data_IF_895353430755
#
_entry.id   IF_895353430755
#
_cell.length_a   1.000
_cell.length_b   1.000
_cell.length_c   1.000
_cell.angle_alpha   90.00
_cell.angle_beta   90.00
_cell.angle_gamma   90.00
#
_symmetry.space_group_name_H-M   'P 1'
#
loop_
_entity.id
_entity.type
_entity.pdbx_description
1 polymer ?
#
# COMPACT_ATOMS: atom_id res chain seq x y z
N UNK A 1 12.13 -12.98 -13.17
CA UNK A 1 11.21 -11.65 -13.05
C UNK A 1 11.86 -11.65 -11.73
N UNK A 2 12.53 -10.19 -11.87
CA UNK A 2 13.11 -9.45 -10.65
C UNK A 2 12.31 -9.19 -9.32
N UNK A 3 12.49 -9.46 -8.11
CA UNK A 3 11.97 -8.87 -6.93
C UNK A 3 11.54 -7.06 -7.09
N UNK A 4 11.60 -6.92 -7.68
CA UNK A 4 10.94 -5.09 -8.27
C UNK A 4 9.77 -5.36 -9.24
N UNK A 5 9.70 -6.24 -9.82
CA UNK A 5 8.72 -6.53 -11.10
C UNK A 5 8.34 -6.90 -10.48
N UNK A 6 8.11 -8.04 -9.58
CA UNK A 6 7.07 -8.73 -8.72
C UNK A 6 6.09 -7.22 -7.53
N UNK A 7 7.16 -6.93 -6.59
CA UNK A 7 6.62 -5.57 -6.14
C UNK A 7 5.85 -4.57 -6.91
N UNK A 8 5.97 -4.13 -7.98
CA UNK A 8 5.26 -3.35 -8.99
C UNK A 8 3.91 -4.04 -9.43
N UNK A 9 4.03 -5.08 -10.03
CA UNK A 9 3.28 -5.85 -10.04
C UNK A 9 2.09 -6.40 -9.08
N UNK A 10 2.06 -6.71 -7.97
CA UNK A 10 1.19 -6.72 -6.75
C UNK A 10 0.73 -5.07 -6.47
N UNK A 11 1.72 -3.62 -6.16
CA UNK A 11 0.92 -2.96 -6.42
C UNK A 11 -0.47 -2.38 -7.20
N UNK A 12 0.81 -2.66 -8.86
CA UNK A 12 -0.72 -2.24 -9.95
C UNK A 12 -1.99 -3.09 -9.54
N UNK A 13 -2.02 -4.65 -8.94
CA UNK A 13 -3.06 -5.14 -9.01
C UNK A 13 -3.77 -4.16 -7.53
N UNK A 14 -3.48 -4.00 -6.52
CA UNK A 14 -4.30 -3.78 -5.67
C UNK A 14 -4.56 -2.51 -5.78
N UNK A 15 -3.96 -1.64 -6.66
CA UNK A 15 -4.09 -0.32 -6.35
C UNK A 15 -5.28 0.08 -7.68
N UNK A 16 -5.64 -1.27 -8.67
CA UNK A 16 -6.89 -1.01 -9.69
C UNK A 16 -7.92 -1.67 -8.92
N UNK A 17 -8.14 -2.53 -7.79
CA UNK A 17 -8.87 -2.76 -6.74
C UNK A 17 -9.50 -1.80 -5.39
N UNK A 18 -8.91 -0.82 -5.31
CA UNK A 18 -8.73 0.57 -4.35
C UNK A 18 -9.89 1.51 -4.85
N UNK A 19 -11.01 1.20 -4.63
CA UNK A 19 -11.88 2.28 -4.31
C UNK A 19 -11.96 3.47 -4.46
N UNK A 20 -11.71 4.10 -3.24
CA UNK A 20 -11.20 5.46 -2.71
C UNK A 20 -9.86 5.65 -2.63
N UNK A 21 -8.69 5.90 -3.71
CA UNK A 21 -7.84 6.03 -3.79
C UNK A 21 -7.17 7.35 -3.01
N UNK A 22 -8.28 8.45 -3.10
CA UNK A 22 -7.66 9.92 -2.92
C UNK A 22 -7.75 9.92 -1.35
N UNK A 23 -8.68 9.04 -0.77
CA UNK A 23 -8.76 8.77 0.99
C UNK A 23 -7.09 8.31 1.47
N UNK A 24 -7.25 7.10 0.60
CA UNK A 24 -5.96 6.10 0.99
C UNK A 24 -4.58 7.29 0.54
N UNK A 25 -4.11 8.04 -0.09
CA UNK A 25 -2.71 9.00 -0.53
C UNK A 25 -3.13 10.09 0.71
N UNK A 26 -4.50 10.88 0.50
CA UNK A 26 -4.43 12.28 0.97
C UNK A 26 -5.66 11.81 2.08
N UNK A 27 -5.97 11.56 2.51
CA UNK A 27 -6.63 11.07 3.58
C UNK A 27 -8.24 11.86 3.50
N UNK A 28 -9.07 12.03 4.07
CA UNK A 28 -10.60 12.72 3.97
C UNK A 28 -10.14 14.36 4.02
N UNK A 29 -9.68 14.78 4.48
CA UNK A 29 -9.04 16.65 4.79
C UNK A 29 -7.72 16.61 4.08
N UNK A 30 -7.52 16.43 2.57
CA UNK A 30 -6.45 16.65 2.15
C UNK A 30 -5.23 16.73 2.34
N UNK A 31 -4.62 15.91 3.50
CA UNK A 31 -3.41 16.07 4.18
C UNK A 31 -2.62 14.42 4.01
N UNK A 32 -2.16 13.86 5.04
CA UNK A 32 -1.52 12.32 4.56
C UNK A 32 -2.46 11.20 4.71
N UNK A 33 -2.57 10.50 3.68
CA UNK A 33 -3.56 9.35 3.56
C UNK A 33 -2.79 8.33 4.61
N UNK A 34 -3.03 6.88 5.01
CA UNK A 34 -2.98 6.00 5.50
C UNK A 34 -1.54 5.43 4.89
N UNK A 35 -1.76 5.44 3.64
CA UNK A 35 -0.49 4.51 2.91
C UNK A 35 0.76 5.44 2.65
N UNK A 36 0.84 7.07 2.91
CA UNK A 36 1.71 7.50 3.09
C UNK A 36 2.23 7.31 4.68
N UNK A 37 1.51 7.40 5.34
CA UNK A 37 2.06 7.00 7.02
C UNK A 37 2.38 5.39 7.30
N UNK A 38 1.93 4.61 6.45
CA UNK A 38 2.56 3.33 6.86
C UNK A 38 3.65 3.34 6.25
N UNK A 39 3.83 3.85 4.81
CA UNK A 39 4.97 3.89 4.39
C UNK A 39 6.19 4.47 4.97
N UNK A 40 5.64 5.47 5.63
CA UNK A 40 7.11 6.05 6.77
C UNK A 40 7.65 4.94 7.75
N UNK A 41 6.60 4.27 8.46
CA UNK A 41 6.54 3.28 9.06
C UNK A 41 7.67 1.93 8.77
N UNK A 42 7.37 1.73 7.31
CA UNK A 42 7.71 0.37 6.72
C UNK A 42 9.29 0.90 6.47
N UNK A 43 9.63 2.25 6.11
CA UNK A 43 11.07 2.45 6.34
C UNK A 43 12.00 2.55 7.34
N UNK A 44 11.26 2.46 8.24
CA UNK A 44 11.87 2.62 9.65
C UNK A 44 12.09 0.96 10.07
N UNK A 45 11.22 0.18 9.49
CA UNK A 45 11.45 -1.18 9.54
C UNK A 45 12.59 -1.92 9.32
N UNK A 46 13.10 -2.84 10.55
CA UNK A 46 14.40 -4.13 10.59
C UNK A 46 13.79 -5.07 10.45
N UNK A 47 12.83 -5.54 10.57
CA UNK A 47 12.28 -6.89 11.15
C UNK A 47 10.78 -7.03 10.28
N UNK A 48 10.22 -8.17 9.72
CA UNK A 48 9.35 -8.60 8.93
C UNK A 48 7.82 -8.40 10.86
N UNK A 49 8.34 -7.99 12.05
CA UNK A 49 7.29 -7.85 12.74
C UNK A 49 7.25 -6.10 12.93
N UNK A 50 8.18 -5.87 12.34
CA UNK A 50 8.01 -4.00 12.34
C UNK A 50 6.98 -3.99 11.26
N UNK A 51 7.18 -4.46 10.24
CA UNK A 51 6.06 -4.37 9.07
C UNK A 51 4.94 -4.49 9.53
N UNK A 52 4.77 -5.95 10.13
CA UNK A 52 3.42 -6.82 10.40
C UNK A 52 2.87 -5.44 11.33
N UNK A 53 3.11 -4.81 11.98
CA UNK A 53 2.69 -3.60 13.70
C UNK A 53 2.78 -2.52 12.57
N UNK A 54 3.64 -2.17 11.58
CA UNK A 54 3.20 -1.26 10.42
C UNK A 54 1.88 -0.84 9.42
N UNK A 55 1.52 -2.17 8.84
CA UNK A 55 0.24 -2.94 8.08
C UNK A 55 -0.84 -2.88 9.20
N UNK A 56 -0.83 -2.88 10.32
CA UNK A 56 -2.02 -2.66 11.05
C UNK A 56 -3.17 -1.60 10.92
N UNK A 57 -4.00 -1.93 10.50
CA UNK A 57 -4.92 -0.78 9.95
C UNK A 57 -6.05 -0.60 11.00
N UNK A 58 -5.98 -1.17 12.55
CA UNK A 58 -7.19 -0.92 13.49
C UNK A 58 -6.45 0.51 14.34
N UNK A 59 -5.30 0.44 13.26
CA UNK A 59 -4.75 1.96 14.14
C UNK A 59 -5.05 3.27 13.63
N UNK A 60 -6.13 3.16 12.82
CA UNK A 60 -6.48 4.45 12.10
C UNK A 60 -8.06 4.40 12.05
N UNK A 61 -8.90 4.17 12.87
CA UNK A 61 -10.21 4.15 13.21
C UNK A 61 -11.15 4.66 11.90
N UNK A 62 -10.77 6.14 11.99
CA UNK A 62 -11.63 7.14 10.37
C UNK A 62 -11.41 6.51 9.49
N UNK A 63 -10.93 5.16 8.59
CA UNK A 63 -11.10 4.80 7.66
C UNK A 63 -12.38 4.73 6.74
N UNK A 64 -13.07 4.70 5.53
CA UNK A 64 -13.93 4.15 5.10
C UNK A 64 -14.20 2.55 5.11
N UNK A 65 -14.76 2.00 5.00
CA UNK A 65 -14.91 0.63 5.10
C UNK A 65 -14.00 0.09 4.37
N UNK A 66 -14.79 0.77 2.88
CA UNK A 66 -14.32 0.05 1.43
C UNK A 66 -13.06 0.28 1.46
N UNK A 67 -12.40 1.58 1.73
CA UNK A 67 -10.78 1.62 2.07
C UNK A 67 -9.96 0.67 2.56
N UNK A 68 -10.59 0.60 3.85
CA UNK A 68 -10.37 -0.34 5.05
C UNK A 68 -10.02 -2.03 4.11
N UNK A 69 -10.69 -2.18 3.77
CA UNK A 69 -11.18 -3.62 3.63
C UNK A 69 -9.98 -3.65 1.89
N UNK A 70 -10.14 -2.77 0.68
CA UNK A 70 -9.27 -2.70 0.08
C UNK A 70 -7.81 -3.05 0.26
N UNK A 71 -7.44 -2.02 0.96
CA UNK A 71 -6.41 -2.41 1.64
C UNK A 71 -5.77 -3.22 2.84
N UNK A 72 -6.92 -3.95 3.07
CA UNK A 72 -6.16 -5.08 4.18
C UNK A 72 -6.44 -6.46 3.03
N UNK A 73 -6.63 -6.50 1.94
CA UNK A 73 -6.71 -7.05 0.67
C UNK A 73 -4.56 -6.93 0.44
N UNK A 74 -4.77 -5.87 0.10
CA UNK A 74 -3.35 -5.64 -0.30
C UNK A 74 -2.15 -5.98 0.77
N UNK A 75 -2.53 -5.80 2.30
CA UNK A 75 -1.58 -5.90 3.69
C UNK A 75 -1.35 -7.65 3.28
N UNK A 76 -2.51 -8.25 3.57
CA UNK A 76 -2.74 -9.73 3.91
C UNK A 76 -1.85 -10.55 2.17
N UNK A 77 -1.78 -9.82 1.35
CA UNK A 77 -1.26 -10.71 -0.09
C UNK A 77 0.27 -9.76 -0.06
N UNK A 78 0.49 -8.76 0.71
CA UNK A 78 2.00 -8.31 0.91
C UNK A 78 2.36 -8.68 1.88
N UNK A 79 2.03 -9.77 3.01
CA UNK A 79 2.47 -10.25 3.96
C UNK A 79 2.72 -11.71 4.04
N UNK A 80 1.83 -12.42 2.93
CA UNK A 80 1.77 -13.32 2.74
C UNK A 80 3.16 -13.76 1.32
N UNK A 81 3.05 -12.63 0.86
CA UNK A 81 4.60 -13.13 -0.04
C UNK A 81 5.50 -12.58 0.81
N UNK A 82 6.20 -11.79 1.41
CA UNK A 82 7.13 -11.92 2.38
C UNK A 82 7.27 -12.66 4.01
N UNK A 83 6.63 -13.74 3.59
CA UNK A 83 6.55 -14.76 4.77
C UNK A 83 7.79 -15.71 4.51
N UNK A 84 7.99 -16.10 3.05
CA UNK A 84 9.47 -16.73 2.71
C UNK A 84 10.48 -15.94 2.52
N UNK A 85 10.49 -14.75 2.67
CA UNK A 85 11.78 -14.05 3.00
C UNK A 85 12.32 -13.90 4.24
N UNK A 86 13.77 -13.63 3.59
CA UNK A 86 14.34 -12.87 5.21
C UNK A 86 14.00 -11.48 5.38
N UNK A 87 14.42 -10.84 6.29
CA UNK A 87 14.19 -10.17 7.07
C UNK A 87 14.49 -8.76 6.50
N UNK A 88 15.54 -8.80 5.63
CA UNK A 88 16.00 -7.86 4.50
C UNK A 88 15.78 -7.66 3.34
N UNK A 89 15.09 -8.70 2.71
CA UNK A 89 14.10 -8.87 1.46
C UNK A 89 13.26 -8.24 1.79
N UNK A 90 12.62 -9.27 3.21
CA UNK A 90 10.92 -8.54 3.49
C UNK A 90 11.37 -6.78 3.40
N UNK A 91 12.26 -6.46 4.18
CA UNK A 91 11.65 -4.71 4.02
C UNK A 91 12.28 -4.24 2.49
N UNK A 92 12.99 -4.70 2.11
CA UNK A 92 13.60 -3.88 0.61
C UNK A 92 11.87 -4.29 -0.56
N UNK A 93 11.37 -5.48 -0.16
CA UNK A 93 10.24 -5.54 -1.49
C UNK A 93 8.90 -4.43 -0.88
N UNK A 94 8.84 -4.82 0.69
CA UNK A 94 7.50 -4.05 1.15
C UNK A 94 8.10 -2.71 1.04
N UNK A 95 9.31 -1.95 1.04
CA UNK A 95 9.16 -0.64 0.59
C UNK A 95 9.38 -0.51 -1.00
N UNK A 96 9.82 -1.28 -1.89
CA UNK A 96 8.93 -1.27 -3.33
C UNK A 96 7.51 -1.25 -3.41
N UNK A 97 7.30 -2.15 -2.89
CA UNK A 97 6.06 -2.79 -3.48
C UNK A 97 4.82 -1.33 -2.80
N UNK A 98 5.48 -0.59 -1.93
CA UNK A 98 4.43 0.96 -1.14
C UNK A 98 4.69 2.12 -2.08
N UNK A 99 5.99 2.05 -2.48
CA UNK A 99 6.75 3.19 -3.79
C UNK A 99 5.79 2.92 -5.16
N UNK A 100 5.90 1.69 -5.85
CA UNK A 100 5.25 1.49 -6.59
C UNK A 100 3.33 1.44 -6.51
N UNK A 101 2.65 1.31 -5.02
CA UNK A 101 1.62 1.18 -4.95
C UNK A 101 1.26 2.83 -4.84
N UNK A 102 1.93 3.83 -4.10
CA UNK A 102 1.73 5.20 -4.09
C UNK A 102 1.61 6.02 -5.79
N UNK A 103 2.97 5.26 -6.95
CA UNK A 103 3.04 5.64 -7.95
C UNK A 103 1.13 5.43 -8.76
N UNK A 104 0.71 4.01 -8.54
CA UNK A 104 -0.07 3.44 -9.47
C UNK A 104 -1.61 4.16 -9.04
N UNK A 105 -1.57 4.46 -7.64
CA UNK A 105 -2.64 5.08 -6.96
C UNK A 105 -2.82 6.60 -7.25
N UNK A 106 -1.62 7.34 -7.87
CA UNK A 106 -1.65 8.89 -7.61
C UNK A 106 -2.13 8.86 -9.95
N UNK A 107 -1.49 7.89 -10.42
CA UNK A 107 -1.96 7.85 -11.79
C UNK A 107 -3.53 7.47 -11.39
N UNK A 108 -4.02 6.77 -11.26
CA UNK A 108 -5.54 6.25 -10.71
C UNK A 108 -6.46 7.60 -10.53
N UNK A 109 -6.01 8.33 -9.64
CA UNK A 109 -6.29 9.60 -9.19
C UNK A 109 -6.21 10.64 -10.57
N UNK A 110 -4.79 10.76 -11.07
CA UNK A 110 -4.98 11.48 -12.15
C UNK A 110 -6.52 11.36 -13.57
N UNK A 111 -6.57 9.61 -13.42
CA UNK A 111 -6.88 9.34 -14.55
C UNK A 111 -8.86 9.11 -14.51
N UNK A 112 -9.31 9.26 -13.31
CA UNK A 112 -10.78 9.53 -12.76
C UNK A 112 -10.88 10.73 -12.93
N UNK A 113 -9.78 11.63 -12.12
CA UNK A 113 -9.73 13.36 -12.91
C UNK A 113 -10.04 14.04 -14.07
N UNK A 114 -9.36 12.88 -14.70
CA UNK A 114 -9.94 13.46 -16.28
C UNK A 114 -10.70 12.72 -17.12
N UNK A 115 -11.63 11.91 -16.45
CA UNK A 115 -12.78 10.93 -16.71
C UNK A 115 -12.31 9.62 -17.30
N UNK A 116 -11.09 9.05 -17.42
CA UNK A 116 -11.25 7.99 -17.34
C UNK A 116 -11.55 6.83 -16.58
N UNK A 117 -12.33 6.21 -16.74
CA UNK A 117 -12.66 5.15 -16.02
C UNK A 117 -12.42 4.07 -16.15
N UNK A 118 -11.36 3.50 -15.45
CA UNK A 118 -10.30 2.24 -15.51
C UNK A 118 -10.74 0.99 -14.74
#
# INVERSE_FOLDING_TARGET
>A
MSVENEAKKLAATYARWLRNPQEALFGKQGGRGVVILIYDKVKAAKTKEDITKALDLSQYPDLDKATYNDLSRFFNELLNKISQFDDQTAVKFTIEAFRYFQIALFTKIEDINKGYWA
#
